data_IF_766188739593
#
_entry.id   IF_766188739593
#
_cell.length_a   1.000
_cell.length_b   1.000
_cell.length_c   1.000
_cell.angle_alpha   90.00
_cell.angle_beta   90.00
_cell.angle_gamma   90.00
#
_symmetry.space_group_name_H-M   'P 1'
#
loop_
_entity.id
_entity.type
_entity.pdbx_description
1 polymer ?
#
# COMPACT_ATOMS: atom_id res chain seq x y z
N UNK A 1 -9.91 7.29 0.64
CA UNK A 1 -8.72 7.21 0.75
C UNK A 1 -8.41 5.54 0.96
N UNK A 2 -8.14 4.89 0.03
CA UNK A 2 -8.95 3.35 -0.37
C UNK A 2 -7.82 2.82 -0.92
N UNK A 3 -6.63 2.99 -1.41
CA UNK A 3 -5.77 2.10 -2.31
C UNK A 3 -4.62 1.51 -1.61
N UNK A 4 -4.46 1.59 -0.38
CA UNK A 4 -3.42 1.02 0.97
C UNK A 4 -4.14 -0.50 1.21
N UNK A 5 -5.39 -0.42 1.65
CA UNK A 5 -5.74 -1.38 2.25
C UNK A 5 -5.89 -3.08 1.00
N UNK A 6 -5.83 -2.84 -0.63
CA UNK A 6 -5.88 -3.36 -1.36
C UNK A 6 -4.67 -4.54 -1.18
N UNK A 7 -3.39 -4.33 -1.38
CA UNK A 7 -2.35 -5.03 -1.75
C UNK A 7 -2.45 -6.00 -0.56
N UNK A 8 -2.70 -5.73 0.92
CA UNK A 8 -2.89 -6.82 2.39
C UNK A 8 -3.75 -7.51 1.87
N UNK A 9 -5.08 -7.12 0.99
CA UNK A 9 -6.31 -7.90 0.61
C UNK A 9 -5.79 -9.20 -0.42
N UNK A 10 -5.20 -8.57 -1.28
CA UNK A 10 -4.40 -9.74 -2.66
C UNK A 10 -3.96 -10.61 -2.12
N UNK A 11 -2.70 -10.32 -0.96
CA UNK A 11 -2.27 -11.09 -0.34
C UNK A 11 -2.60 -12.53 0.14
N UNK A 12 -3.81 -11.94 0.99
CA UNK A 12 -4.35 -12.95 1.86
C UNK A 12 -5.52 -13.89 0.65
N UNK A 13 -5.68 -13.08 0.20
CA UNK A 13 -6.50 -14.10 -1.28
C UNK A 13 -5.80 -14.93 -2.17
N UNK A 14 -4.19 -14.69 -2.52
CA UNK A 14 -3.68 -15.76 -2.79
C UNK A 14 -3.23 -16.44 -2.11
N UNK A 15 -2.53 -16.45 -0.86
CA UNK A 15 -2.35 -17.41 0.31
C UNK A 15 -3.67 -18.23 0.56
N UNK A 16 -4.94 -17.77 0.28
CA UNK A 16 -6.05 -18.39 0.32
C UNK A 16 -6.44 -19.43 -1.06
N UNK A 17 -5.92 -19.03 -1.89
CA UNK A 17 -6.13 -19.61 -2.95
C UNK A 17 -4.83 -20.67 -3.18
N UNK A 18 -3.58 -20.92 -2.58
CA UNK A 18 -2.20 -21.64 -2.46
C UNK A 18 -3.05 -22.67 -1.73
N UNK A 19 -3.55 -22.20 -0.26
CA UNK A 19 -4.30 -23.45 0.48
C UNK A 19 -5.56 -24.45 -0.55
N UNK A 20 -6.12 -23.68 -0.97
CA UNK A 20 -6.94 -24.88 -2.22
C UNK A 20 -6.39 -25.12 -3.09
N UNK A 21 -5.05 -25.12 -3.78
CA UNK A 21 -4.22 -25.13 -5.10
C UNK A 21 -4.15 -27.07 -4.97
N UNK A 22 -4.26 -27.59 -5.76
CA UNK A 22 -4.08 -29.15 -5.47
C UNK A 22 -2.62 -29.76 -6.25
N UNK A 23 -1.93 -28.54 -7.18
CA UNK A 23 -0.89 -28.61 -7.68
C UNK A 23 0.15 -28.03 -6.68
N UNK A 24 1.07 -28.97 -6.77
CA UNK A 24 2.43 -27.89 -5.96
C UNK A 24 3.26 -26.90 -6.48
N UNK A 25 3.08 -26.32 -8.05
CA UNK A 25 3.50 -25.56 -9.10
C UNK A 25 2.79 -24.47 -8.82
N UNK A 26 1.37 -24.56 -8.72
CA UNK A 26 0.23 -23.46 -8.74
C UNK A 26 0.61 -22.79 -7.34
N UNK A 27 1.06 -23.87 -6.31
CA UNK A 27 0.78 -23.00 -5.34
C UNK A 27 1.54 -22.44 -4.39
N UNK A 28 3.10 -22.77 -5.06
CA UNK A 28 3.92 -22.13 -5.32
C UNK A 28 3.98 -20.73 -5.77
N UNK A 29 3.37 -20.53 -6.79
CA UNK A 29 3.45 -19.24 -7.21
C UNK A 29 2.41 -18.31 -6.70
N UNK A 30 1.11 -19.01 -6.50
CA UNK A 30 0.07 -18.42 -5.58
C UNK A 30 1.00 -17.97 -4.28
N UNK A 31 2.29 -18.37 -3.47
CA UNK A 31 2.63 -18.13 -2.35
C UNK A 31 3.63 -16.92 -2.79
N UNK A 32 4.24 -17.00 -3.77
CA UNK A 32 5.20 -15.72 -4.15
C UNK A 32 4.69 -14.89 -4.81
N UNK A 33 3.32 -15.05 -5.76
CA UNK A 33 2.42 -13.87 -5.95
C UNK A 33 2.17 -13.47 -4.41
N UNK A 34 1.42 -13.98 -3.25
CA UNK A 34 1.14 -13.41 -1.72
C UNK A 34 2.46 -12.75 -1.04
N UNK A 35 3.28 -13.36 -1.30
CA UNK A 35 5.36 -12.01 -0.97
C UNK A 35 5.14 -10.82 -1.58
N UNK A 36 4.87 -10.98 -2.87
CA UNK A 36 5.15 -9.88 -3.68
C UNK A 36 3.85 -8.65 -3.15
N UNK A 37 2.97 -9.38 -3.35
CA UNK A 37 1.80 -8.12 -2.85
C UNK A 37 2.22 -7.13 -0.85
N UNK A 38 2.55 -8.26 -0.01
CA UNK A 38 2.51 -7.91 0.51
C UNK A 38 4.14 -7.44 1.24
N UNK A 39 5.13 -7.39 0.28
CA UNK A 39 6.08 -6.26 0.21
C UNK A 39 5.96 -4.77 -0.46
N UNK A 40 4.82 -4.97 -1.48
CA UNK A 40 4.11 -3.64 -1.90
C UNK A 40 3.42 -3.21 -0.87
N UNK A 41 2.72 -3.88 -0.24
CA UNK A 41 1.75 -3.16 0.96
C UNK A 41 2.54 -2.54 2.06
N UNK A 42 3.93 -3.36 2.61
CA UNK A 42 5.20 -2.81 3.50
C UNK A 42 5.64 -1.50 3.17
N UNK A 43 6.04 -0.84 1.71
CA UNK A 43 6.45 -0.60 0.94
C UNK A 43 5.84 1.18 0.96
N UNK A 44 4.64 0.20 0.51
CA UNK A 44 3.68 1.53 0.38
C UNK A 44 3.13 2.18 2.02
N UNK A 45 3.01 1.14 2.82
CA UNK A 45 2.84 1.98 4.70
C UNK A 45 3.62 2.42 5.12
N UNK A 46 4.89 1.99 4.77
CA UNK A 46 6.23 2.78 5.20
C UNK A 46 6.53 4.12 4.27
N UNK A 47 5.99 4.56 3.39
CA UNK A 47 5.65 6.03 2.88
C UNK A 47 4.52 6.67 3.37
N UNK A 48 3.59 6.01 4.39
CA UNK A 48 2.41 6.53 4.14
C UNK A 48 2.50 6.97 5.68
N UNK A 49 3.60 7.42 6.31
CA UNK A 49 3.81 7.94 7.84
C UNK A 49 5.16 8.92 7.84
N UNK A 50 4.97 10.01 8.59
CA UNK A 50 4.02 10.35 8.83
C UNK A 50 3.89 11.60 7.75
N UNK A 51 2.12 12.00 7.64
CA UNK A 51 1.68 13.75 7.40
C UNK A 51 3.00 14.44 8.53
N UNK A 52 3.47 15.02 8.20
CA UNK A 52 3.94 16.32 8.60
C UNK A 52 3.40 17.24 8.39
N UNK A 53 1.82 17.45 9.60
CA UNK A 53 1.34 18.51 9.40
C UNK A 53 2.02 19.42 10.48
N UNK A 54 2.90 20.21 8.84
CA UNK A 54 3.91 20.78 9.50
C UNK A 54 4.43 22.24 7.77
N UNK A 55 3.48 22.67 7.32
CA UNK A 55 3.82 23.93 6.69
C UNK A 55 2.75 24.04 5.65
N UNK A 56 1.35 25.10 6.38
CA UNK A 56 0.84 26.19 5.75
C UNK A 56 1.74 27.14 5.86
N UNK A 57 2.38 27.80 4.74
CA UNK A 57 2.44 29.18 4.89
C UNK A 57 1.27 29.80 5.37
N UNK A 58 0.93 30.26 6.22
CA UNK A 58 -0.11 31.53 6.42
C UNK A 58 0.29 32.48 5.75
N UNK A 59 -0.97 32.76 4.53
CA UNK A 59 -0.93 34.05 4.77
C UNK A 59 0.34 35.36 4.69
N UNK A 60 0.61 34.76 3.83
CA UNK A 60 1.89 36.44 3.36
C UNK A 60 -0.09 37.53 2.57
N UNK A 61 -0.39 37.99 3.53
CA UNK A 61 -0.84 39.74 3.33
C UNK A 61 0.35 40.42 2.94
N UNK A 62 0.97 40.28 1.75
CA UNK A 62 1.60 42.07 1.44
C UNK A 62 0.59 42.46 0.32
N UNK A 63 -0.35 43.50 0.47
CA UNK A 63 -0.71 44.68 -0.50
C UNK A 63 0.26 45.18 -1.12
N UNK A 64 0.14 44.83 -2.27
CA UNK A 64 0.73 45.94 -3.00
C UNK A 64 -0.90 46.59 -3.66
N UNK A 65 -0.75 47.40 -2.86
CA UNK A 65 -1.61 49.02 -3.24
C UNK A 65 -0.70 49.46 -4.21
N UNK A 66 -1.56 49.91 -5.35
CA UNK A 66 -1.12 51.51 -6.02
C UNK A 66 0.14 51.23 -7.46
#
# INVERSE_FOLDING_TARGET
>A
MEKLNDYHSHSQECRRLAALASRSDEREALLAMAETWERLAEERGLMAEPADEGLRPDQLTTENDG
#
